data_IF_243090672689
#
_entry.id   IF_243090672689
#
_cell.length_a   1.000
_cell.length_b   1.000
_cell.length_c   1.000
_cell.angle_alpha   90.00
_cell.angle_beta   90.00
_cell.angle_gamma   90.00
#
_symmetry.space_group_name_H-M   'P 1'
#
loop_
_entity.id
_entity.type
_entity.pdbx_description
1 polymer ?
#
# COMPACT_ATOMS: atom_id res chain seq x y z
N UNK A 1 6.87 -9.00 12.51
CA UNK A 1 7.23 -10.22 12.60
C UNK A 1 8.31 -10.17 13.54
N UNK A 2 8.86 -10.27 15.21
CA UNK A 2 10.10 -10.35 15.76
C UNK A 2 10.13 -11.94 15.77
N UNK A 3 11.31 -12.38 14.70
CA UNK A 3 11.90 -13.29 15.10
C UNK A 3 13.19 -13.32 16.04
N UNK A 4 12.98 -13.93 16.47
CA UNK A 4 13.84 -14.01 18.18
C UNK A 4 15.03 -14.46 16.60
N UNK A 5 15.96 -14.02 16.67
CA UNK A 5 17.15 -14.13 16.24
C UNK A 5 18.34 -14.85 17.68
N UNK A 6 18.81 -16.11 17.17
CA UNK A 6 19.48 -16.98 18.22
C UNK A 6 20.56 -16.93 17.37
N UNK A 7 21.84 -17.02 17.95
CA UNK A 7 23.32 -17.19 17.15
C UNK A 7 23.41 -18.51 17.16
N UNK A 8 23.65 -18.84 16.07
CA UNK A 8 24.49 -19.65 15.15
C UNK A 8 25.74 -21.06 15.81
N UNK A 9 26.66 -19.68 16.83
CA UNK A 9 27.80 -20.62 16.94
C UNK A 9 27.65 -20.68 18.54
N UNK A 10 26.72 -20.08 19.26
CA UNK A 10 26.63 -20.53 20.82
C UNK A 10 25.45 -20.33 21.12
N UNK A 11 24.37 -20.18 20.15
CA UNK A 11 22.91 -20.27 21.33
C UNK A 11 22.32 -19.18 22.33
N UNK A 12 23.40 -18.13 21.93
CA UNK A 12 22.93 -17.25 22.93
C UNK A 12 21.70 -15.94 22.36
N UNK A 13 20.84 -15.42 23.14
CA UNK A 13 19.68 -14.41 22.62
C UNK A 13 20.28 -13.30 22.35
N UNK A 14 21.25 -13.37 23.60
CA UNK A 14 21.63 -11.49 23.23
C UNK A 14 22.76 -11.17 22.70
N UNK A 15 22.14 -10.03 21.23
CA UNK A 15 22.20 -10.09 20.24
C UNK A 15 22.22 -8.15 20.36
N UNK A 16 23.33 -7.76 20.14
CA UNK A 16 23.70 -6.40 19.87
C UNK A 16 23.29 -5.76 18.43
N UNK A 17 22.19 -5.10 17.82
CA UNK A 17 22.11 -4.64 16.70
C UNK A 17 22.44 -3.14 16.75
N UNK A 18 23.22 -2.78 15.73
CA UNK A 18 23.77 -1.69 15.45
C UNK A 18 23.12 -1.50 14.42
N UNK A 19 22.53 -0.02 13.78
CA UNK A 19 21.72 0.29 12.62
C UNK A 19 22.74 0.96 12.17
N UNK A 20 23.45 1.87 12.73
CA UNK A 20 24.54 3.01 12.52
C UNK A 20 25.48 2.44 11.44
N UNK A 21 25.84 0.99 11.71
CA UNK A 21 26.67 -0.12 11.55
C UNK A 21 26.09 -1.19 10.26
N UNK A 22 25.06 -1.12 10.62
CA UNK A 22 24.14 -2.39 9.59
C UNK A 22 24.57 -3.85 10.19
N UNK A 23 25.24 -4.01 11.28
CA UNK A 23 25.61 -5.10 11.90
C UNK A 23 24.59 -5.66 12.81
N UNK A 24 24.70 -7.09 12.76
CA UNK A 24 23.88 -7.75 14.30
C UNK A 24 25.19 -8.53 14.66
N UNK A 25 25.27 -8.17 16.16
CA UNK A 25 26.59 -8.79 16.66
C UNK A 25 26.23 -10.04 18.05
N UNK A 26 26.42 -10.95 18.12
CA UNK A 26 26.09 -11.77 19.78
C UNK A 26 27.24 -11.33 20.94
N UNK A 27 26.81 -11.25 21.80
CA UNK A 27 27.69 -10.35 22.24
C UNK A 27 28.59 -11.25 23.56
N UNK A 28 28.04 -12.49 23.32
CA UNK A 28 28.44 -13.87 24.13
C UNK A 28 29.86 -14.25 23.08
N UNK A 29 29.86 -14.41 21.84
CA UNK A 29 30.91 -15.08 21.06
C UNK A 29 30.90 -14.29 20.40
N UNK A 30 31.19 -12.89 19.80
CA UNK A 30 31.53 -11.99 18.86
C UNK A 30 31.12 -12.16 17.52
N UNK A 31 30.19 -13.22 17.24
CA UNK A 31 29.88 -13.66 16.15
C UNK A 31 28.61 -12.42 14.95
N UNK A 32 29.15 -12.14 14.01
CA UNK A 32 28.43 -11.76 13.52
C UNK A 32 27.15 -12.17 12.55
N UNK A 33 26.01 -12.15 12.82
CA UNK A 33 24.97 -13.03 12.73
C UNK A 33 24.24 -12.43 11.40
N UNK A 34 24.46 -10.61 10.90
CA UNK A 34 23.66 -10.81 10.08
C UNK A 34 24.38 -9.34 9.28
N UNK A 35 24.92 -8.64 8.61
CA UNK A 35 25.83 -7.72 7.41
C UNK A 35 24.83 -7.17 6.47
N UNK A 36 24.50 -5.75 7.11
CA UNK A 36 23.34 -5.33 6.26
C UNK A 36 22.22 -5.15 6.12
N UNK A 37 21.73 -4.53 7.85
CA UNK A 37 20.54 -4.36 8.42
C UNK A 37 19.33 -3.55 7.07
N UNK A 38 18.22 -4.09 6.66
CA UNK A 38 18.02 -3.67 5.72
C UNK A 38 16.62 -2.32 6.71
N UNK A 39 17.55 -0.96 6.41
CA UNK A 39 16.38 -0.49 7.56
C UNK A 39 15.22 0.70 6.62
N UNK A 40 14.22 -0.09 7.07
CA UNK A 40 13.03 1.48 6.08
C UNK A 40 12.63 2.53 6.69
N UNK A 41 14.18 3.01 7.02
CA UNK A 41 14.57 4.80 6.89
C UNK A 41 14.62 5.51 5.56
N UNK A 42 13.83 6.81 5.63
CA UNK A 42 13.89 7.82 4.17
C UNK A 42 14.93 8.32 4.80
N UNK A 43 16.04 8.17 3.63
CA UNK A 43 17.19 8.43 3.70
C UNK A 43 17.05 10.05 2.82
N UNK A 44 17.47 11.50 2.93
CA UNK A 44 17.64 12.68 1.84
C UNK A 44 19.10 12.91 2.02
N UNK A 45 19.47 12.93 0.21
CA UNK A 45 20.62 13.08 0.11
C UNK A 45 20.30 15.18 -0.29
N UNK A 46 21.42 15.73 0.16
CA UNK A 46 21.52 17.25 -0.07
C UNK A 46 22.61 17.33 -1.52
N UNK A 47 22.04 17.84 -2.90
CA UNK A 47 23.33 17.84 -3.76
C UNK A 47 23.69 19.63 -3.43
N UNK A 48 25.24 19.55 -3.91
CA UNK A 48 26.07 20.47 -4.30
C UNK A 48 25.23 21.72 -4.67
N UNK A 49 23.95 21.70 -5.51
CA UNK A 49 23.23 22.36 -5.66
C UNK A 49 22.30 23.15 -5.04
N UNK A 50 22.08 22.73 -3.70
CA UNK A 50 21.15 23.53 -2.70
C UNK A 50 19.62 22.73 -2.98
N UNK A 51 19.93 21.27 -3.33
CA UNK A 51 18.56 20.51 -3.77
C UNK A 51 18.64 19.55 -2.66
N UNK A 52 17.35 19.05 -2.34
CA UNK A 52 17.20 17.66 -1.13
C UNK A 52 16.61 16.62 -2.13
N UNK A 53 17.12 15.71 -2.39
CA UNK A 53 16.70 14.40 -2.90
C UNK A 53 16.51 13.30 -1.92
N UNK A 54 15.38 12.15 -1.95
CA UNK A 54 14.80 11.44 -1.25
C UNK A 54 15.75 9.92 -1.91
N UNK A 55 16.76 9.20 -1.09
CA UNK A 55 17.47 8.20 -1.66
C UNK A 55 16.43 7.08 -1.39
N UNK A 56 15.91 6.59 -2.42
CA UNK A 56 15.17 5.62 -2.44
C UNK A 56 13.67 5.16 -3.82
N UNK A 57 13.13 4.45 -4.19
CA UNK A 57 11.89 4.43 -5.13
C UNK A 57 10.63 4.11 -4.54
N UNK A 58 9.64 5.52 -4.73
CA UNK A 58 8.54 4.73 -3.83
C UNK A 58 7.63 3.68 -4.47
N UNK A 59 7.54 2.95 -4.26
CA UNK A 59 6.72 1.42 -3.94
C UNK A 59 4.98 1.97 -3.65
N UNK A 60 4.10 2.00 -4.67
CA UNK A 60 2.79 2.17 -4.74
C UNK A 60 2.35 1.03 -4.67
N UNK A 61 1.42 0.51 -3.50
CA UNK A 61 0.79 -0.81 -3.04
C UNK A 61 0.00 -1.00 -4.65
N UNK A 62 -0.36 -0.10 -5.47
CA UNK A 62 -0.68 -0.85 -7.01
C UNK A 62 0.18 -1.06 -7.90
N UNK A 63 1.37 -1.50 -7.41
CA UNK A 63 2.04 -1.71 -8.72
C UNK A 63 2.78 -0.56 -9.86
N UNK A 64 2.47 0.75 -9.62
CA UNK A 64 2.94 2.10 -10.43
C UNK A 64 4.42 1.88 -9.61
N UNK A 65 5.49 1.48 -10.92
CA UNK A 65 7.22 2.06 -10.50
C UNK A 65 6.26 3.66 -10.85
N UNK A 66 6.90 4.80 -9.79
CA UNK A 66 7.52 5.59 -9.71
C UNK A 66 8.13 6.16 -10.69
N UNK A 67 8.48 6.11 -12.17
CA UNK A 67 9.27 6.35 -12.61
C UNK A 67 10.23 7.37 -12.10
N UNK A 68 11.55 7.48 -11.90
CA UNK A 68 12.45 8.12 -11.35
C UNK A 68 12.25 9.53 -12.30
N UNK A 69 12.12 10.75 -11.53
CA UNK A 69 11.46 11.98 -12.05
C UNK A 69 13.11 12.13 -12.34
N UNK A 70 13.76 12.04 -13.94
CA UNK A 70 14.52 12.80 -14.43
C UNK A 70 15.07 12.80 -15.99
N UNK A 71 14.79 13.54 -16.78
CA UNK A 71 15.37 14.66 -17.92
C UNK A 71 14.32 13.99 -18.64
N UNK A 72 13.90 15.11 -19.45
CA UNK A 72 13.16 15.30 -21.04
C UNK A 72 12.67 14.35 -21.53
N UNK A 73 11.55 14.47 -21.88
CA UNK A 73 10.66 13.68 -22.67
C UNK A 73 9.63 15.01 -22.95
N UNK A 74 9.09 15.57 -23.84
CA UNK A 74 7.64 16.22 -24.14
C UNK A 74 6.44 14.75 -24.89
N UNK A 75 6.32 14.05 -24.11
CA UNK A 75 4.84 14.08 -24.41
C UNK A 75 3.77 12.74 -23.32
N UNK A 76 2.85 14.01 -22.94
CA UNK A 76 1.41 13.29 -22.48
C UNK A 76 1.70 12.18 -21.04
N UNK A 77 2.20 13.32 -20.06
CA UNK A 77 1.16 12.33 -18.42
C UNK A 77 0.31 11.88 -18.74
N UNK A 78 0.80 10.54 -19.03
CA UNK A 78 -0.41 10.01 -18.89
C UNK A 78 -1.40 10.00 -17.90
N UNK A 79 -2.09 10.86 -16.83
CA UNK A 79 -3.07 11.02 -15.96
C UNK A 79 -3.14 9.21 -16.02
N UNK A 80 -3.05 9.24 -14.89
CA UNK A 80 -3.38 7.55 -14.75
C UNK A 80 -4.28 7.05 -14.87
N UNK A 81 -4.77 6.67 -15.96
CA UNK A 81 -6.87 6.28 -16.18
C UNK A 81 -7.36 5.52 -14.74
N UNK A 82 -6.50 4.56 -14.05
CA UNK A 82 -6.65 3.99 -13.09
C UNK A 82 -6.77 4.85 -11.46
N UNK A 83 -6.06 5.89 -11.54
CA UNK A 83 -6.64 6.93 -9.97
C UNK A 83 -7.84 7.86 -10.09
N UNK A 84 -7.91 8.33 -11.57
CA UNK A 84 -9.09 8.54 -11.87
C UNK A 84 -10.47 7.77 -11.89
N UNK A 85 -10.10 6.56 -12.64
CA UNK A 85 -11.55 5.55 -12.25
C UNK A 85 -11.73 5.31 -10.58
N UNK A 86 -10.81 4.83 -10.12
CA UNK A 86 -10.87 4.81 -8.36
C UNK A 86 -11.33 5.80 -7.62
N UNK A 87 -11.40 7.25 -8.24
CA UNK A 87 -12.02 8.30 -7.55
C UNK A 87 -13.41 8.20 -7.95
N UNK A 88 -13.43 8.57 -9.42
CA UNK A 88 -14.67 8.42 -9.94
C UNK A 88 -15.51 7.53 -8.54
N UNK A 89 -15.27 5.76 -8.82
CA UNK A 89 -15.79 5.01 -8.20
C UNK A 89 -16.24 5.17 -6.67
N UNK A 90 -15.06 5.61 -6.15
CA UNK A 90 -14.77 5.93 -4.58
C UNK A 90 -16.65 7.38 -4.24
N UNK A 91 -16.49 8.46 -4.94
CA UNK A 91 -17.42 9.12 -4.96
C UNK A 91 -18.58 8.61 -5.34
N UNK A 92 -19.01 7.71 -6.46
CA UNK A 92 -20.18 6.92 -6.66
C UNK A 92 -20.71 6.04 -5.50
N UNK A 93 -19.70 4.80 -5.10
CA UNK A 93 -20.07 4.33 -3.84
C UNK A 93 -20.73 5.13 -2.72
N UNK A 94 -19.53 6.23 -2.58
CA UNK A 94 -20.03 7.47 -0.96
C UNK A 94 -21.64 8.00 -1.14
N UNK A 95 -21.62 8.58 -2.36
CA UNK A 95 -22.73 8.88 -2.62
C UNK A 95 -24.17 8.05 -2.25
N UNK A 96 -23.82 6.55 -2.85
CA UNK A 96 -24.54 6.00 -2.89
C UNK A 96 -24.98 5.43 -1.31
N UNK A 97 -24.11 5.24 -0.42
CA UNK A 97 -23.67 4.54 1.08
C UNK A 97 -24.82 5.64 1.78
N UNK A 98 -24.13 6.84 1.48
CA UNK A 98 -25.08 7.83 2.28
C UNK A 98 -26.45 8.21 2.42
N UNK A 99 -27.01 7.87 0.64
CA UNK A 99 -28.44 8.26 0.60
C UNK A 99 -28.98 6.49 1.33
N UNK A 100 -28.46 5.49 1.24
CA UNK A 100 -28.77 4.48 2.00
C UNK A 100 -28.35 3.82 3.63
N UNK A 101 -27.80 5.19 4.22
CA UNK A 101 -27.46 5.28 5.59
C UNK A 101 -26.46 4.31 6.20
N UNK A 102 -25.43 3.81 4.97
CA UNK A 102 -24.63 2.67 5.52
C UNK A 102 -23.47 2.88 6.58
N UNK A 103 -23.15 2.44 7.44
CA UNK A 103 -21.67 2.93 8.06
C UNK A 103 -20.44 2.90 7.23
N UNK A 104 -19.85 3.91 7.79
CA UNK A 104 -18.53 4.30 6.99
C UNK A 104 -17.55 3.12 6.75
N UNK A 105 -17.31 2.19 7.89
CA UNK A 105 -17.04 0.47 7.75
C UNK A 105 -17.28 -0.01 6.49
N UNK A 106 -18.56 -0.07 6.28
CA UNK A 106 -19.40 -0.59 4.97
C UNK A 106 -19.18 -0.24 3.87
N UNK A 107 -19.09 1.33 3.47
CA UNK A 107 -19.12 1.93 2.11
C UNK A 107 -17.29 2.07 1.92
N UNK A 108 -16.07 1.78 2.89
CA UNK A 108 -14.92 2.00 3.08
C UNK A 108 -14.48 -0.02 2.57
N UNK A 109 -15.41 -0.82 2.91
CA UNK A 109 -15.33 -2.12 2.37
C UNK A 109 -15.86 -2.21 1.49
N UNK A 110 -16.73 -1.85 1.27
CA UNK A 110 -17.26 -2.22 -0.47
C UNK A 110 -16.09 -1.64 -1.65
N UNK A 111 -15.66 -0.46 -1.48
CA UNK A 111 -14.78 0.26 -2.37
C UNK A 111 -13.14 -0.74 -1.91
N UNK A 112 -12.89 -0.90 -1.43
CA UNK A 112 -11.96 -1.98 -1.46
C UNK A 112 -11.89 -3.36 -2.25
N UNK A 113 -13.57 -3.78 -2.24
CA UNK A 113 -14.68 -4.68 -3.39
C UNK A 113 -13.94 -4.33 -4.74
N UNK A 114 -14.45 -3.44 -4.93
CA UNK A 114 -14.49 -1.93 -6.10
C UNK A 114 -13.30 -1.98 -6.67
N UNK A 115 -12.35 -2.16 -5.87
CA UNK A 115 -10.55 -1.87 -6.19
C UNK A 115 -10.09 -3.02 -6.83
N UNK A 116 -10.34 -3.86 -6.03
CA UNK A 116 -10.16 -5.32 -6.47
C UNK A 116 -10.97 -5.97 -7.99
N UNK A 117 -12.33 -5.59 -8.02
CA UNK A 117 -12.95 -5.61 -9.29
C UNK A 117 -12.06 -5.06 -10.68
N UNK A 118 -11.51 -3.80 -10.33
CA UNK A 118 -11.19 -2.63 -11.16
C UNK A 118 -9.83 -3.55 -12.03
N UNK A 119 -8.48 -4.16 -10.64
CA UNK A 119 -7.66 -4.77 -10.52
C UNK A 119 -7.73 -5.65 -11.60
N UNK A 120 -9.01 -6.47 -11.17
CA UNK A 120 -9.21 -8.24 -12.09
C UNK A 120 -9.60 -7.57 -13.66
N UNK A 121 -10.17 -6.29 -13.83
CA UNK A 121 -10.87 -5.59 -15.02
C UNK A 121 -12.51 -6.36 -15.34
N UNK A 122 -12.87 -6.85 -14.20
CA UNK A 122 -14.40 -7.14 -14.05
C UNK A 122 -15.48 -5.70 -14.50
N UNK A 123 -14.85 -4.80 -14.46
CA UNK A 123 -15.27 -3.39 -14.62
C UNK A 123 -15.14 -3.12 -16.22
N UNK A 124 -15.06 -4.04 -16.92
CA UNK A 124 -14.80 -3.27 -18.30
C UNK A 124 -16.09 -3.79 -19.29
N UNK A 125 -16.54 -2.71 -20.02
CA UNK A 125 -18.02 -3.01 -20.56
C UNK A 125 -19.47 -2.80 -19.37
N UNK A 126 -19.30 -2.72 -18.32
CA UNK A 126 -20.34 -2.79 -17.67
C UNK A 126 -20.40 -1.17 -17.33
N UNK A 127 -21.72 -0.62 -16.95
CA UNK A 127 -21.49 0.52 -16.18
C UNK A 127 -21.19 0.63 -15.07
N UNK A 128 -20.71 1.97 -14.39
CA UNK A 128 -20.28 2.23 -13.42
C UNK A 128 -21.31 1.64 -12.16
N UNK A 129 -22.35 2.19 -12.35
CA UNK A 129 -23.40 2.69 -11.72
C UNK A 129 -23.60 0.98 -10.95
N UNK A 130 -23.75 0.08 -12.15
CA UNK A 130 -24.23 -1.52 -11.50
C UNK A 130 -23.02 -1.88 -10.87
N UNK A 131 -21.64 -1.91 -11.23
CA UNK A 131 -20.41 -2.47 -10.16
C UNK A 131 -21.01 -1.97 -9.10
N UNK A 132 -20.99 -0.52 -8.66
CA UNK A 132 -20.75 0.29 -7.17
C UNK A 132 -21.91 -0.40 -6.53
N UNK A 133 -23.26 -0.73 -7.14
CA UNK A 133 -24.33 -0.94 -6.56
C UNK A 133 -24.02 -2.52 -6.15
N UNK A 134 -23.53 -3.32 -6.84
CA UNK A 134 -22.97 -5.14 -6.51
C UNK A 134 -21.93 -5.10 -5.60
N UNK A 135 -21.00 -4.40 -5.49
CA UNK A 135 -20.00 -4.05 -4.38
C UNK A 135 -20.81 -3.28 -2.88
N UNK A 136 -21.53 -2.91 -3.02
CA UNK A 136 -22.44 -2.39 -1.72
C UNK A 136 -23.46 -3.18 -1.49
N UNK A 137 -24.13 -4.17 -2.67
CA UNK A 137 -24.73 -5.27 -2.08
C UNK A 137 -23.86 -6.21 -1.87
N UNK A 138 -23.02 -6.68 -2.44
CA UNK A 138 -21.81 -7.72 -1.54
C UNK A 138 -21.72 -7.62 -0.02
N UNK A 139 -21.17 -6.19 0.13
CA UNK A 139 -21.20 -5.92 1.69
C UNK A 139 -22.27 -5.90 2.63
N UNK A 140 -23.19 -5.11 2.06
CA UNK A 140 -24.36 -5.22 3.17
C UNK A 140 -25.30 -6.72 3.55
N UNK A 141 -24.99 -7.51 2.10
CA UNK A 141 -24.85 -8.85 2.94
C UNK A 141 -24.55 -9.58 3.95
N UNK A 142 -22.53 -9.20 3.45
CA UNK A 142 -22.01 -10.10 4.57
C UNK A 142 -22.01 -9.69 5.83
N UNK A 143 -22.42 -8.09 6.14
CA UNK A 143 -22.83 -7.40 7.14
C UNK A 143 -23.83 -7.73 8.11
N UNK A 144 -24.71 -8.56 7.46
CA UNK A 144 -25.83 -9.15 7.88
C UNK A 144 -27.06 -7.64 8.10
N UNK A 145 -26.53 -6.36 7.82
CA UNK A 145 -27.38 -5.82 8.02
C UNK A 145 -28.53 -5.12 7.08
N UNK A 146 -29.99 -4.97 7.84
CA UNK A 146 -31.18 -4.96 7.36
C UNK A 146 -32.01 -4.04 6.89
N UNK A 147 -30.97 -3.97 5.38
CA UNK A 147 -30.76 -2.60 4.59
C UNK A 147 -31.23 -3.66 3.08
N UNK A 148 -31.63 -5.07 3.32
CA UNK A 148 -31.88 -5.36 1.79
C UNK A 148 -33.09 -4.96 1.55
N UNK A 149 -33.51 -5.22 0.26
CA UNK A 149 -34.48 -4.85 -0.56
C UNK A 149 -35.75 -5.66 -0.14
N UNK A 150 -36.39 -5.03 0.16
CA UNK A 150 -38.17 -5.08 0.66
C UNK A 150 -38.43 -4.72 -1.01
#
# INVERSE_FOLDING_TARGET
MSSNAVCSHCGCTDIDKDPARGDAVCTNCGSVLEDQIIVSEVQFEEHASGGSSVIGQFVSSDGMKAHSLGISFPRGMKRESRTVTFENGRRRIQQLGAQLKLNQHCIDTAFNFYKMAVVKQLTRGRKTAHVTAACLYLVCRTEGTPHILS
#
